data_IF_196575659515
#
_entry.id   IF_196575659515
#
_cell.length_a   1.000
_cell.length_b   1.000
_cell.length_c   1.000
_cell.angle_alpha   90.00
_cell.angle_beta   90.00
_cell.angle_gamma   90.00
#
_symmetry.space_group_name_H-M   'P 1'
#
loop_
_entity.id
_entity.type
_entity.pdbx_description
1 polymer ?
#
# COMPACT_ATOMS: atom_id res chain seq x y z
N UNK A 1 3.72 -15.37 -23.70
CA UNK A 1 2.25 -14.68 -23.95
C UNK A 1 1.25 -15.15 -23.02
N UNK A 2 1.68 -16.50 -22.61
CA UNK A 2 0.86 -16.91 -21.55
C UNK A 2 0.94 -16.92 -19.90
N UNK A 3 2.48 -16.63 -19.41
CA UNK A 3 2.11 -16.43 -18.30
C UNK A 3 1.54 -15.38 -17.80
N UNK A 4 1.54 -14.11 -18.51
CA UNK A 4 0.63 -13.02 -17.81
C UNK A 4 -0.68 -13.41 -17.72
N UNK A 5 -1.22 -13.95 -18.22
CA UNK A 5 -2.66 -14.63 -18.24
C UNK A 5 -3.23 -15.40 -17.10
N UNK A 6 -1.93 -16.24 -17.31
CA UNK A 6 -1.92 -17.39 -15.56
C UNK A 6 -2.20 -16.57 -14.39
N UNK A 7 -1.39 -15.52 -14.50
CA UNK A 7 -1.22 -14.47 -12.70
C UNK A 7 -2.80 -13.76 -12.71
N UNK A 8 -3.36 -13.63 -13.84
CA UNK A 8 -4.70 -12.63 -13.21
C UNK A 8 -5.50 -13.79 -13.05
N UNK A 9 -5.43 -15.44 -13.32
CA UNK A 9 -6.93 -16.21 -13.16
C UNK A 9 -6.03 -17.08 -12.01
N UNK A 10 -4.98 -16.86 -11.27
CA UNK A 10 -4.79 -17.62 -9.81
C UNK A 10 -5.65 -17.16 -9.05
N UNK A 11 -6.22 -17.43 -7.80
CA UNK A 11 -6.43 -16.88 -6.61
C UNK A 11 -5.43 -16.48 -5.96
N UNK A 12 -5.15 -14.95 -5.84
CA UNK A 12 -4.26 -14.58 -5.00
C UNK A 12 -5.04 -14.32 -4.13
N UNK A 13 -4.38 -15.21 -2.63
CA UNK A 13 -5.04 -15.62 -1.42
C UNK A 13 -4.57 -13.95 -1.40
N UNK A 14 -5.59 -12.56 -0.68
CA UNK A 14 -5.68 -11.93 -0.20
C UNK A 14 -5.38 -11.86 1.17
N UNK A 15 -4.66 -12.62 1.47
CA UNK A 15 -5.37 -12.90 3.59
C UNK A 15 -3.87 -12.11 4.08
N UNK A 16 -4.36 -11.10 5.17
CA UNK A 16 -3.00 -10.73 6.13
C UNK A 16 -1.93 -11.53 6.26
N UNK A 17 -0.96 -10.48 5.70
CA UNK A 17 0.76 -11.68 5.61
C UNK A 17 1.02 -10.88 7.30
N UNK A 18 1.50 -12.35 7.87
CA UNK A 18 2.01 -12.52 9.53
C UNK A 18 3.46 -13.27 9.58
N UNK A 19 3.96 -12.94 7.78
CA UNK A 19 5.31 -13.51 8.07
C UNK A 19 6.54 -12.30 8.27
N UNK A 20 7.81 -12.70 8.05
CA UNK A 20 8.85 -11.63 8.56
C UNK A 20 8.69 -10.33 7.15
N UNK A 21 8.64 -9.41 7.61
CA UNK A 21 8.43 -7.90 7.30
C UNK A 21 9.99 -7.53 6.49
N UNK A 22 11.00 -8.49 6.57
CA UNK A 22 12.15 -8.14 5.78
C UNK A 22 12.37 -8.09 4.35
N UNK A 23 12.47 -6.97 3.44
CA UNK A 23 12.32 -6.70 1.87
C UNK A 23 11.13 -6.82 1.41
N UNK A 24 9.73 -7.06 2.38
CA UNK A 24 8.40 -7.10 1.74
C UNK A 24 7.67 -5.87 1.03
N UNK A 25 7.23 -6.20 -0.05
CA UNK A 25 6.09 -5.22 -0.78
C UNK A 25 5.12 -5.30 -0.37
N UNK A 26 4.03 -4.62 -0.77
CA UNK A 26 2.20 -4.88 0.23
C UNK A 26 1.47 -3.55 0.11
N UNK A 27 0.61 -3.16 -0.04
CA UNK A 27 -0.46 -2.65 0.52
C UNK A 27 -0.77 -2.46 2.49
N UNK A 28 -0.67 -1.41 2.89
CA UNK A 28 -1.17 -1.34 4.22
C UNK A 28 -2.76 -0.86 4.40
N UNK A 29 -3.13 -1.22 4.51
CA UNK A 29 -4.96 -1.15 5.17
C UNK A 29 -4.64 0.44 5.99
N UNK A 30 -5.92 1.38 5.63
CA UNK A 30 -5.69 2.14 7.43
C UNK A 30 -5.64 1.45 8.67
N UNK A 31 -6.47 0.36 8.91
CA UNK A 31 -6.38 -0.32 9.94
C UNK A 31 -4.98 -1.08 10.58
N UNK A 32 -3.91 -0.79 9.26
CA UNK A 32 -2.72 -1.50 10.13
C UNK A 32 -2.66 -3.34 9.36
N UNK A 33 -3.47 -3.07 8.68
CA UNK A 33 -3.72 -4.92 8.28
C UNK A 33 -2.77 -4.71 6.93
N UNK A 34 -2.05 -5.09 6.92
CA UNK A 34 -0.51 -5.54 5.93
C UNK A 34 -1.24 -6.71 4.86
N UNK A 35 -1.03 -6.04 3.20
CA UNK A 35 -1.17 -7.52 2.33
C UNK A 35 0.05 -7.73 1.43
N UNK A 36 1.17 -8.54 1.29
CA UNK A 36 2.37 -8.80 0.86
C UNK A 36 2.25 -8.92 -0.67
N UNK A 37 2.44 -8.15 -1.56
CA UNK A 37 2.34 -8.37 -2.87
C UNK A 37 3.59 -8.47 -3.66
N UNK A 38 4.27 -8.91 -4.69
CA UNK A 38 5.68 -8.60 -5.59
C UNK A 38 5.34 -7.12 -6.21
N UNK A 39 6.79 -7.30 -5.92
CA UNK A 39 7.07 -5.56 -6.67
C UNK A 39 6.42 -5.38 -7.81
N UNK A 40 6.01 -6.33 -8.99
CA UNK A 40 5.51 -6.00 -10.14
C UNK A 40 4.20 -5.74 -10.41
N UNK A 41 3.04 -6.38 -8.76
CA UNK A 41 1.85 -6.91 -8.71
C UNK A 41 0.93 -6.22 -8.22
N UNK A 42 1.59 -5.01 -7.79
CA UNK A 42 1.35 -3.67 -6.80
C UNK A 42 -0.93 -3.43 -7.54
N UNK A 43 -0.61 -3.39 -8.70
CA UNK A 43 -1.61 -2.73 -9.37
C UNK A 43 -2.81 -3.73 -9.75
N UNK A 44 -2.49 -5.01 -9.81
CA UNK A 44 -3.43 -6.11 -9.72
C UNK A 44 -3.64 -6.08 -8.22
N UNK A 45 -3.00 -6.03 -7.39
CA UNK A 45 -3.21 -6.22 -6.07
C UNK A 45 -4.18 -5.69 -5.49
N UNK A 46 -4.27 -4.27 -6.22
CA UNK A 46 -4.85 -2.74 -5.53
C UNK A 46 -6.27 -3.04 -6.38
N UNK A 47 -6.16 -3.42 -7.48
CA UNK A 47 -7.65 -3.89 -7.85
C UNK A 47 -8.54 -5.42 -7.38
N UNK A 48 -7.66 -6.41 -6.91
CA UNK A 48 -8.05 -6.96 -6.42
C UNK A 48 -8.16 -7.02 -4.87
N UNK A 49 -7.89 -5.81 -4.16
CA UNK A 49 -8.35 -5.55 -2.75
C UNK A 49 -9.50 -4.65 -2.92
N UNK A 50 -9.31 -3.60 -3.61
CA UNK A 50 -10.61 -2.67 -4.10
C UNK A 50 -12.19 -3.70 -4.35
N UNK A 51 -12.08 -5.16 -5.18
CA UNK A 51 -13.01 -5.68 -5.32
C UNK A 51 -13.37 -6.24 -3.80
N UNK A 52 -12.21 -6.87 -2.87
CA UNK A 52 -12.40 -7.73 -1.73
C UNK A 52 -13.22 -6.51 -1.00
N UNK A 53 -12.67 -5.75 -1.19
CA UNK A 53 -13.29 -4.61 0.08
C UNK A 53 -14.87 -3.82 -0.56
N UNK A 54 -15.14 -4.43 -1.80
CA UNK A 54 -16.71 -3.60 -2.16
C UNK A 54 -16.49 -2.31 -2.51
N UNK A 55 -14.67 -1.87 -3.30
CA UNK A 55 -14.97 -0.24 -3.29
C UNK A 55 -14.61 -0.11 -4.91
N UNK A 56 -15.96 0.77 -5.35
CA UNK A 56 -15.84 1.32 -7.12
C UNK A 56 -13.94 2.01 -7.27
N UNK A 57 -13.98 1.45 -8.39
CA UNK A 57 -13.06 2.23 -8.52
C UNK A 57 -12.81 2.93 -9.14
N UNK A 58 -11.85 4.22 -8.72
CA UNK A 58 -11.62 5.85 -8.84
C UNK A 58 -11.23 5.80 -10.38
N UNK A 59 -10.95 6.86 -11.37
CA UNK A 59 -10.45 7.25 -12.46
C UNK A 59 -9.55 8.29 -12.20
N UNK A 60 -8.09 7.94 -12.66
CA UNK A 60 -6.76 8.85 -12.19
C UNK A 60 -6.72 9.27 -13.31
N UNK A 61 -7.55 8.94 -14.38
CA UNK A 61 -6.94 10.16 -15.63
C UNK A 61 -7.92 9.64 -16.59
N UNK A 62 -8.10 10.58 -17.52
CA UNK A 62 -9.62 10.52 -18.11
C UNK A 62 -9.48 9.06 -18.95
N UNK A 63 -10.61 8.08 -18.57
CA UNK A 63 -11.50 6.84 -18.85
C UNK A 63 -10.53 5.86 -18.09
N UNK A 64 -9.32 6.03 -17.11
CA UNK A 64 -8.58 4.44 -16.67
C UNK A 64 -9.15 4.60 -14.79
N UNK A 65 -9.71 3.80 -14.54
CA UNK A 65 -10.27 2.60 -13.10
C UNK A 65 -8.50 2.43 -12.81
N UNK A 66 -8.89 2.73 -11.62
CA UNK A 66 -7.26 2.57 -10.96
C UNK A 66 -6.86 1.79 -10.01
N UNK A 67 -6.79 0.74 -9.62
CA UNK A 67 -7.18 0.44 -7.88
C UNK A 67 -5.82 1.22 -7.29
N UNK A 68 -4.85 1.35 -7.63
CA UNK A 68 -3.84 1.78 -6.72
C UNK A 68 -4.39 3.34 -6.19
N UNK A 69 -5.35 4.09 -7.21
CA UNK A 69 -5.19 5.56 -7.11
C UNK A 69 -6.32 5.32 -5.95
N UNK A 70 -7.33 4.45 -6.28
CA UNK A 70 -8.63 4.04 -5.81
C UNK A 70 -8.49 4.04 -3.99
N UNK A 71 -6.80 2.74 -3.82
CA UNK A 71 -6.65 2.67 -2.60
C UNK A 71 -5.98 3.73 -1.62
N UNK A 72 -5.07 4.26 -2.66
CA UNK A 72 -4.54 5.75 -1.65
C UNK A 72 -5.62 6.73 -1.50
N UNK A 73 -6.51 6.72 -1.90
CA UNK A 73 -8.01 7.85 -1.78
C UNK A 73 -8.91 7.60 -0.42
N UNK A 74 -8.78 6.06 -0.72
CA UNK A 74 -9.53 5.13 0.30
C UNK A 74 -8.19 5.21 1.57
N UNK A 75 -7.24 5.85 1.74
CA UNK A 75 -6.26 6.27 2.79
C UNK A 75 -5.16 4.92 3.17
N UNK A 76 -5.39 4.01 2.16
CA UNK A 76 -4.09 3.01 2.00
C UNK A 76 -2.52 3.70 1.97
N UNK A 77 -1.60 2.76 1.96
CA UNK A 77 -0.55 2.90 1.66
C UNK A 77 0.17 2.17 1.22
N UNK A 78 1.41 2.48 0.00
CA UNK A 78 1.66 1.22 -0.49
C UNK A 78 3.20 1.41 0.06
N UNK A 79 3.59 0.26 -0.04
CA UNK A 79 5.19 0.41 0.46
C UNK A 79 6.28 -0.86 -0.48
N UNK A 80 6.74 -0.16 -1.14
CA UNK A 80 7.02 -0.55 -2.41
C UNK A 80 8.77 -0.06 -2.53
N UNK A 81 9.77 -1.32 -2.71
CA UNK A 81 11.18 -1.41 -2.69
C UNK A 81 11.71 -0.74 -1.07
N UNK A 82 11.35 -0.66 -0.59
CA UNK A 82 11.34 0.25 1.42
C UNK A 82 10.80 1.06 1.43
N UNK A 83 10.22 1.99 0.44
CA UNK A 83 9.39 3.45 0.36
C UNK A 83 7.98 3.76 0.87
N UNK A 84 7.29 4.04 1.39
CA UNK A 84 5.90 4.32 1.72
C UNK A 84 5.74 5.46 0.53
N UNK A 85 4.56 5.11 0.25
CA UNK A 85 3.94 5.89 -1.01
C UNK A 85 2.15 6.12 -0.29
N UNK A 86 1.68 7.32 -0.42
CA UNK A 86 0.62 7.44 0.54
C UNK A 86 -0.21 8.83 0.14
N UNK A 87 -1.41 8.91 -0.19
CA UNK A 87 -2.23 10.52 -0.64
C UNK A 87 -2.18 11.29 0.29
N UNK A 88 -1.69 12.45 0.50
CA UNK A 88 -1.48 13.64 1.55
C UNK A 88 -2.89 13.92 2.43
N UNK A 89 -3.57 14.23 0.87
CA UNK A 89 -4.95 14.12 1.37
C UNK A 89 -5.59 13.32 2.43
N UNK A 90 -4.88 12.27 2.86
CA UNK A 90 -5.53 10.91 3.52
C UNK A 90 -4.10 11.14 4.43
N UNK A 91 -3.87 11.54 6.00
CA UNK A 91 -2.74 10.83 6.77
C UNK A 91 -3.02 9.38 7.51
N UNK A 92 -1.77 8.96 7.08
CA UNK A 92 -1.41 7.84 7.50
C UNK A 92 -2.42 7.74 9.39
N UNK A 93 -3.23 6.86 9.56
CA UNK A 93 -3.68 6.62 10.80
C UNK A 93 -2.34 5.72 12.29
N UNK A 94 -3.05 6.24 13.32
CA UNK A 94 -2.07 5.48 14.18
C UNK A 94 -1.51 3.88 14.16
N UNK A 95 -2.89 3.59 13.47
CA UNK A 95 -2.06 1.97 13.15
C UNK A 95 -1.14 1.48 12.02
N UNK A 96 -1.44 2.40 10.91
CA UNK A 96 -0.62 2.15 10.04
C UNK A 96 1.39 2.64 10.69
N UNK A 97 1.24 4.08 11.33
CA UNK A 97 2.36 4.15 11.64
C UNK A 97 3.02 3.15 12.86
N UNK A 98 2.39 2.43 13.78
CA UNK A 98 2.80 1.20 14.28
C UNK A 98 3.21 0.49 13.90
N UNK A 99 2.50 0.04 12.82
CA UNK A 99 3.11 -0.99 11.64
C UNK A 99 4.11 -0.44 10.94
N UNK A 100 4.39 0.58 10.72
CA UNK A 100 5.59 1.14 9.55
C UNK A 100 6.72 1.18 10.46
N UNK A 101 6.53 1.70 11.76
CA UNK A 101 7.48 1.60 12.42
C UNK A 101 8.18 0.07 13.01
N UNK A 102 7.58 -1.05 13.15
CA UNK A 102 8.29 -2.49 13.23
C UNK A 102 8.83 -2.72 11.68
N UNK A 103 8.12 -2.60 10.91
CA UNK A 103 8.31 -2.51 9.32
C UNK A 103 10.02 -1.52 9.29
N UNK A 104 10.30 -0.54 9.21
CA UNK A 104 11.64 0.00 9.24
C UNK A 104 13.26 -0.07 9.95
N UNK A 105 12.34 -0.65 11.46
CA UNK A 105 13.13 -1.49 12.25
C UNK A 105 13.73 -2.94 12.03
N UNK A 106 12.74 -3.67 11.39
CA UNK A 106 13.03 -5.07 10.43
C UNK A 106 13.90 -4.92 9.51
N UNK A 107 14.07 -4.11 8.71
CA UNK A 107 14.34 -4.10 8.11
C UNK A 107 15.98 -3.13 7.75
N UNK A 108 16.81 -2.46 8.97
CA UNK A 108 17.64 -2.19 9.24
C UNK A 108 17.54 -0.82 9.01
N UNK A 109 16.38 0.41 9.13
CA UNK A 109 16.40 1.68 8.80
C UNK A 109 16.74 2.23 9.65
N UNK A 110 16.78 3.26 9.70
CA UNK A 110 17.16 4.24 10.53
C UNK A 110 15.86 5.33 11.47
N UNK A 111 16.22 4.99 12.47
CA UNK A 111 14.85 5.99 12.75
C UNK A 111 14.69 7.37 12.34
N UNK A 112 15.46 7.98 11.47
CA UNK A 112 14.96 9.04 10.77
C UNK A 112 13.63 8.94 9.69
N UNK A 113 13.90 7.85 9.09
CA UNK A 113 13.05 7.76 8.19
C UNK A 113 11.86 7.40 8.15
N UNK A 114 11.44 6.97 9.50
CA UNK A 114 10.05 6.96 10.27
C UNK A 114 9.80 8.20 10.60
N UNK A 115 10.95 9.31 11.24
CA UNK A 115 10.90 10.26 11.96
C UNK A 115 10.05 11.72 11.32
N UNK A 116 11.18 11.44 9.39
CA UNK A 116 10.63 12.20 8.39
C UNK A 116 9.49 11.73 7.97
N UNK A 117 9.46 10.61 8.04
CA UNK A 117 7.59 10.29 7.28
C UNK A 117 6.26 11.03 8.53
N UNK A 118 6.54 10.75 9.88
CA UNK A 118 5.94 11.36 10.49
C UNK A 118 5.70 12.99 10.76
N UNK A 119 7.42 13.72 10.38
CA UNK A 119 6.78 14.86 10.02
C UNK A 119 6.33 15.21 8.53
N UNK A 120 6.64 14.75 7.77
CA UNK A 120 5.67 15.16 6.36
C UNK A 120 4.16 14.71 6.34
N UNK A 121 3.50 14.50 7.49
CA UNK A 121 2.12 14.20 7.66
C UNK A 121 1.69 15.49 8.72
N UNK A 122 2.22 16.13 9.43
CA UNK A 122 1.96 17.64 9.56
C UNK A 122 2.24 18.83 9.00
N UNK A 123 2.72 18.72 7.55
CA UNK A 123 2.47 19.75 7.27
C UNK A 123 1.51 19.59 5.72
N UNK A 124 0.57 20.80 6.04
CA UNK A 124 -0.95 20.79 5.29
C UNK A 124 -0.49 21.15 3.55
N UNK A 125 -1.29 20.26 3.10
CA UNK A 125 -1.10 20.32 1.59
C UNK A 125 -1.22 21.73 1.12
N UNK A 126 -0.03 22.41 0.14
CA UNK A 126 -0.33 23.70 -0.36
C UNK A 126 -1.58 23.60 -0.92
N UNK A 127 -2.39 24.59 -0.44
CA UNK A 127 -3.51 25.13 -1.31
C UNK A 127 -3.95 25.34 -2.96
#
# INVERSE_FOLDING_TARGET
MFEAWFRNTEPIKLEPYKGDLKGVDGWLSREGVFYRCNYVDHSIYADKLCKKYGYQLLNSFPLSMNGEYTLEKKGWAKISNGKVHYANEKPLSKKQLDFLFDYFICNGYSVNEYNELVRMQEVPAPF
#
